data_IF_875835399199
#
_entry.id   IF_875835399199
#
_cell.length_a   1.000
_cell.length_b   1.000
_cell.length_c   1.000
_cell.angle_alpha   90.00
_cell.angle_beta   90.00
_cell.angle_gamma   90.00
#
_symmetry.space_group_name_H-M   'P 1'
#
loop_
_entity.id
_entity.type
_entity.pdbx_description
1 polymer ?
#
# COMPACT_ATOMS: atom_id res chain seq x y z
N UNK A 1 -0.15 -5.45 -32.10
CA UNK A 1 -0.70 -6.02 -31.13
C UNK A 1 -1.59 -4.94 -30.35
N UNK A 2 -2.85 -5.12 -29.99
CA UNK A 2 -3.76 -4.09 -29.65
C UNK A 2 -4.30 -4.10 -28.33
N UNK A 3 -3.77 -3.36 -27.72
CA UNK A 3 -4.19 -2.26 -26.51
C UNK A 3 -4.90 -1.83 -25.74
N UNK A 4 -5.77 -1.97 -25.07
CA UNK A 4 -7.08 -1.19 -24.48
C UNK A 4 -6.85 -0.70 -22.93
N UNK A 5 -6.93 0.47 -22.62
CA UNK A 5 -6.84 1.16 -22.09
C UNK A 5 -7.66 2.00 -21.17
N UNK A 6 -7.82 1.58 -19.87
CA UNK A 6 -9.56 1.75 -19.06
C UNK A 6 -9.41 2.23 -18.24
N UNK A 7 -8.72 3.10 -17.40
CA UNK A 7 -8.63 3.41 -16.44
C UNK A 7 -7.84 5.36 -16.65
N UNK A 8 -8.71 6.09 -16.40
CA UNK A 8 -7.78 7.63 -15.57
C UNK A 8 -6.46 7.53 -15.19
N UNK A 9 -5.33 7.68 -15.98
CA UNK A 9 -4.04 7.83 -15.64
C UNK A 9 -3.06 8.74 -16.35
N UNK A 10 -1.90 8.75 -15.78
CA UNK A 10 -1.27 9.58 -16.33
C UNK A 10 -1.08 9.90 -18.07
N UNK A 11 -0.92 10.65 -18.38
CA UNK A 11 -1.08 10.85 -20.02
C UNK A 11 0.46 9.82 -20.67
N UNK A 12 1.39 10.02 -20.25
CA UNK A 12 2.21 9.06 -20.75
C UNK A 12 1.72 7.37 -21.02
N UNK A 13 0.21 7.34 -19.87
CA UNK A 13 0.22 5.38 -20.66
C UNK A 13 -0.23 5.63 -22.01
N UNK A 14 -0.81 6.54 -22.66
CA UNK A 14 -1.47 6.84 -24.18
C UNK A 14 0.39 6.01 -24.81
N UNK A 15 1.02 6.84 -24.65
CA UNK A 15 2.33 6.83 -25.36
C UNK A 15 3.13 6.18 -25.43
N UNK A 16 3.29 5.20 -24.23
CA UNK A 16 3.89 3.88 -23.59
C UNK A 16 4.00 2.77 -24.73
N UNK A 17 2.75 2.51 -24.60
CA UNK A 17 2.61 1.33 -25.97
C UNK A 17 3.37 1.59 -27.47
N UNK A 18 2.50 2.99 -27.58
CA UNK A 18 3.35 3.27 -28.90
C UNK A 18 4.37 3.04 -29.34
N UNK A 19 5.33 3.78 -28.64
CA UNK A 19 6.31 3.76 -28.31
C UNK A 19 7.22 1.99 -28.79
N UNK A 20 5.96 1.53 -28.04
CA UNK A 20 6.87 0.05 -28.44
C UNK A 20 6.05 -0.69 -29.33
N UNK A 21 5.58 0.39 -30.00
CA UNK A 21 4.66 -0.26 -31.59
C UNK A 21 2.94 -1.11 -31.59
N UNK A 22 2.77 -0.87 -30.34
CA UNK A 22 1.60 -1.24 -30.29
C UNK A 22 0.17 -0.60 -30.63
N UNK A 23 -0.97 -0.94 -31.10
CA UNK A 23 -2.28 -0.03 -31.54
C UNK A 23 -3.28 -0.06 -29.96
N UNK A 24 -3.42 1.08 -29.74
CA UNK A 24 -3.87 1.90 -28.21
C UNK A 24 -5.33 2.23 -28.53
N UNK A 25 -5.79 1.55 -27.73
CA UNK A 25 -7.43 2.38 -27.80
C UNK A 25 -7.26 2.82 -26.37
N UNK A 26 -7.93 3.98 -25.75
CA UNK A 26 -7.54 4.33 -24.50
C UNK A 26 -9.13 5.04 -24.26
N UNK A 27 -10.28 4.59 -22.93
CA UNK A 27 -11.18 4.77 -22.80
C UNK A 27 -11.16 4.99 -21.67
N UNK A 28 -10.97 6.40 -20.63
CA UNK A 28 -10.53 6.12 -19.97
C UNK A 28 -12.10 6.41 -18.59
N UNK A 29 -12.97 6.78 -19.14
CA UNK A 29 -14.41 6.71 -18.70
C UNK A 29 -15.37 6.13 -19.02
N UNK A 30 -14.97 4.63 -19.86
CA UNK A 30 -15.62 3.55 -20.46
C UNK A 30 -16.38 2.93 -19.33
N UNK A 31 -17.24 2.30 -19.08
CA UNK A 31 -18.31 1.32 -18.38
C UNK A 31 -17.44 -0.26 -18.25
N UNK A 32 -17.97 -0.83 -17.17
CA UNK A 32 -17.30 -1.88 -17.01
C UNK A 32 -18.07 -2.95 -18.38
N UNK A 33 -19.29 -2.86 -18.30
CA UNK A 33 -20.23 -3.48 -19.43
C UNK A 33 -19.68 -3.26 -20.62
N UNK A 34 -19.45 -1.75 -21.12
CA UNK A 34 -18.87 -1.63 -22.51
C UNK A 34 -17.51 -2.49 -22.96
N UNK A 35 -16.66 -2.27 -21.56
CA UNK A 35 -15.09 -2.96 -21.52
C UNK A 35 -15.93 -4.57 -22.36
N UNK A 36 -16.70 -5.02 -21.22
CA UNK A 36 -17.16 -6.51 -21.65
C UNK A 36 -17.53 -7.09 -23.24
N UNK A 37 -18.01 -5.48 -24.23
CA UNK A 37 -18.64 -6.05 -25.31
C UNK A 37 -16.94 -5.97 -26.13
N UNK A 38 -16.10 -5.00 -25.93
CA UNK A 38 -15.21 -4.76 -26.66
C UNK A 38 -13.96 -5.54 -26.33
N UNK A 39 -13.43 -5.75 -25.08
CA UNK A 39 -12.32 -6.91 -24.97
C UNK A 39 -11.87 -7.65 -25.39
N UNK A 40 -12.91 -8.02 -26.31
CA UNK A 40 -12.45 -9.88 -26.90
C UNK A 40 -11.55 -9.44 -28.54
N UNK A 41 -11.17 -8.12 -28.55
CA UNK A 41 -10.85 -7.70 -30.06
C UNK A 41 -9.17 -7.26 -29.84
N UNK A 42 -8.94 -7.30 -27.89
CA UNK A 42 -8.00 -6.71 -27.77
C UNK A 42 -6.81 -8.01 -27.10
N UNK A 43 -5.38 -8.25 -27.15
CA UNK A 43 -4.23 -8.64 -26.82
C UNK A 43 -3.93 -8.05 -25.83
N UNK A 44 -4.39 -6.85 -25.32
CA UNK A 44 -3.25 -6.39 -24.28
C UNK A 44 -4.84 -5.67 -23.48
N UNK A 45 -4.50 -5.29 -21.67
CA UNK A 45 -5.46 -4.87 -21.07
C UNK A 45 -4.46 -3.98 -19.98
N UNK A 46 -4.57 -2.43 -20.16
CA UNK A 46 -3.57 -1.98 -19.01
C UNK A 46 -5.09 -1.13 -17.88
N UNK A 47 -5.07 -1.71 -16.86
CA UNK A 47 -6.13 -1.15 -16.16
C UNK A 47 -5.21 -0.60 -14.53
N UNK A 48 -6.00 0.20 -13.87
CA UNK A 48 -5.59 0.46 -12.58
C UNK A 48 -6.27 -0.21 -10.99
N UNK A 49 -8.03 0.55 -11.45
CA UNK A 49 -8.86 0.11 -10.38
C UNK A 49 -10.12 0.02 -10.53
N UNK A 50 -10.49 -0.26 -11.29
CA UNK A 50 -12.11 0.29 -12.37
C UNK A 50 -13.02 -0.63 -11.86
N UNK A 51 -12.28 -1.81 -12.09
CA UNK A 51 -12.89 -2.75 -11.53
C UNK A 51 -12.71 -4.32 -11.26
N UNK A 52 -13.17 -5.45 -11.23
CA UNK A 52 -12.47 -6.68 -11.10
C UNK A 52 -12.37 -7.70 -11.85
N UNK A 53 -11.16 -8.22 -12.38
CA UNK A 53 -11.26 -8.86 -13.50
C UNK A 53 -11.02 -10.82 -13.01
N UNK A 54 -12.19 -10.90 -13.36
CA UNK A 54 -12.30 -12.44 -12.69
C UNK A 54 -12.73 -13.51 -13.76
N UNK A 55 -13.16 -14.92 -13.86
CA UNK A 55 -13.62 -15.77 -15.00
C UNK A 55 -14.32 -15.17 -15.55
N UNK A 56 -15.65 -14.77 -15.40
CA UNK A 56 -16.69 -14.06 -16.25
C UNK A 56 -15.99 -12.74 -17.04
N UNK A 57 -15.01 -11.68 -16.45
CA UNK A 57 -14.36 -11.00 -17.31
C UNK A 57 -13.63 -11.79 -18.53
N UNK A 58 -12.77 -12.91 -18.18
CA UNK A 58 -11.91 -13.22 -18.90
C UNK A 58 -12.36 -14.20 -19.91
N UNK A 59 -13.50 -14.77 -19.89
CA UNK A 59 -14.28 -15.56 -20.89
C UNK A 59 -15.10 -14.51 -21.97
N UNK A 60 -14.88 -13.04 -21.86
CA UNK A 60 -15.33 -11.85 -23.00
C UNK A 60 -14.13 -11.78 -23.56
N UNK A 61 -12.93 -12.12 -23.02
CA UNK A 61 -11.85 -11.71 -23.48
C UNK A 61 -10.90 -13.16 -23.82
N UNK A 62 -11.19 -13.49 -25.50
CA UNK A 62 -10.00 -14.68 -25.58
C UNK A 62 -9.13 -14.44 -26.20
N UNK A 63 -8.41 -13.65 -26.37
CA UNK A 63 -7.12 -12.85 -27.59
C UNK A 63 -6.25 -12.28 -26.49
N UNK A 64 -6.84 -12.13 -25.14
CA UNK A 64 -5.61 -11.47 -23.88
C UNK A 64 -4.68 -12.62 -23.70
N UNK A 65 -3.29 -11.85 -23.78
CA UNK A 65 -2.05 -12.40 -23.25
C UNK A 65 -1.68 -11.46 -22.23
N UNK A 66 -1.86 -10.17 -21.96
CA UNK A 66 -1.41 -9.63 -21.00
C UNK A 66 -2.43 -8.75 -20.27
N UNK A 67 -2.06 -8.55 -19.13
CA UNK A 67 -2.86 -7.42 -18.14
C UNK A 67 -1.65 -6.68 -17.58
N UNK A 68 -1.73 -5.38 -17.79
CA UNK A 68 -0.68 -4.49 -17.12
C UNK A 68 -1.61 -3.74 -15.81
N UNK A 69 -1.36 -3.87 -14.82
CA UNK A 69 -1.83 -3.17 -13.37
C UNK A 69 -0.69 -2.28 -13.25
N UNK A 70 -1.67 -0.79 -13.53
CA UNK A 70 -1.11 0.21 -12.97
C UNK A 70 -1.01 0.66 -12.02
N UNK A 71 0.28 0.08 -10.91
CA UNK A 71 0.37 0.05 -9.53
C UNK A 71 0.38 -1.39 -9.09
N UNK A 72 0.90 -1.47 -7.66
CA UNK A 72 1.11 -2.62 -7.05
C UNK A 72 0.76 -3.33 -6.16
N UNK A 73 -0.83 -3.15 -6.35
CA UNK A 73 -1.84 -4.08 -5.58
C UNK A 73 -2.60 -5.26 -6.80
N UNK A 74 -2.37 -6.57 -6.72
CA UNK A 74 -3.37 -7.53 -7.46
C UNK A 74 -4.57 -7.98 -7.29
N UNK A 75 -5.09 -6.90 -6.43
CA UNK A 75 -6.69 -7.07 -5.26
C UNK A 75 -7.42 -7.40 -6.36
N UNK A 76 -7.66 -6.88 -7.19
CA UNK A 76 -8.89 -6.99 -8.44
C UNK A 76 -8.38 -7.59 -9.56
N UNK A 77 -7.38 -8.83 -9.38
CA UNK A 77 -6.98 -9.80 -10.63
C UNK A 77 -7.44 -11.19 -9.69
N UNK A 78 -8.16 -12.03 -10.87
CA UNK A 78 -8.53 -13.59 -10.62
C UNK A 78 -6.66 -14.19 -11.25
N UNK A 79 -5.68 -13.97 -10.07
CA UNK A 79 -4.43 -14.54 -10.17
C UNK A 79 -4.24 -16.19 -11.34
N UNK A 80 -5.53 -17.06 -10.89
CA UNK A 80 -5.22 -18.44 -11.09
C UNK A 80 -6.21 -18.57 -11.93
N UNK A 81 -7.35 -17.14 -12.82
CA UNK A 81 -8.20 -17.71 -13.63
C UNK A 81 -6.80 -17.30 -15.02
N UNK A 82 -6.03 -16.10 -14.68
CA UNK A 82 -5.37 -15.96 -15.72
C UNK A 82 -4.30 -16.68 -15.81
N UNK A 83 -4.04 -17.64 -14.64
CA UNK A 83 -2.77 -18.30 -15.43
C UNK A 83 -3.46 -19.88 -16.08
N UNK A 84 -4.69 -20.01 -15.92
CA UNK A 84 -5.31 -21.28 -16.40
C UNK A 84 -5.28 -20.36 -17.99
N UNK A 85 -5.68 -19.71 -18.10
CA UNK A 85 -5.76 -18.97 -19.60
C UNK A 85 -3.83 -18.50 -20.42
N UNK A 86 -3.08 -18.94 -19.31
CA UNK A 86 -1.55 -17.93 -19.60
C UNK A 86 -1.68 -16.86 -20.17
N UNK A 87 -2.10 -15.80 -19.31
CA UNK A 87 -2.55 -14.51 -19.63
C UNK A 87 -1.21 -13.81 -18.35
N UNK A 88 -0.64 -13.08 -18.67
CA UNK A 88 0.21 -12.53 -17.86
C UNK A 88 0.11 -11.49 -17.42
N UNK A 89 0.79 -10.95 -15.99
CA UNK A 89 0.37 -10.12 -15.07
C UNK A 89 1.02 -9.23 -15.18
N UNK A 90 1.22 -8.03 -15.05
CA UNK A 90 2.39 -7.28 -15.35
C UNK A 90 2.01 -6.02 -13.86
N UNK A 91 2.49 -5.96 -12.62
CA UNK A 91 2.36 -4.94 -11.50
C UNK A 91 3.04 -3.94 -11.53
N UNK A 92 3.04 -2.72 -11.70
CA UNK A 92 4.15 -1.69 -11.32
C UNK A 92 4.52 -1.11 -9.82
N UNK A 93 5.38 -2.86 -9.15
CA UNK A 93 5.43 -2.56 -7.72
C UNK A 93 5.83 -1.43 -7.12
N UNK A 94 7.23 -0.97 -8.16
CA UNK A 94 8.59 -0.26 -8.21
C UNK A 94 8.42 0.67 -8.11
N UNK A 95 7.06 1.38 -8.78
CA UNK A 95 7.05 2.78 -9.66
C UNK A 95 6.80 3.62 -8.12
N UNK A 96 6.27 3.42 -7.21
CA UNK A 96 5.08 3.85 -6.32
C UNK A 96 6.43 3.69 -4.29
N UNK A 97 7.28 2.40 -5.01
CA UNK A 97 7.95 2.83 -3.47
C UNK A 97 8.39 3.63 -2.63
N UNK A 98 8.94 4.69 -3.65
CA UNK A 98 9.07 5.98 -3.13
C UNK A 98 8.40 6.76 -1.96
N UNK A 99 7.68 7.11 -2.84
CA UNK A 99 5.78 7.58 -2.36
C UNK A 99 6.09 7.18 -1.09
N UNK A 100 5.19 6.00 -1.06
CA UNK A 100 4.92 5.24 -0.36
C UNK A 100 5.85 5.32 1.36
N UNK A 101 7.47 5.06 1.29
CA UNK A 101 8.50 5.54 1.78
C UNK A 101 8.03 6.80 2.53
N UNK A 102 8.19 7.72 1.62
CA UNK A 102 8.03 9.08 2.02
C UNK A 102 6.67 9.74 2.56
N UNK A 103 5.60 9.28 2.36
CA UNK A 103 4.38 9.31 2.86
C UNK A 103 4.44 8.61 4.50
N UNK A 104 4.80 7.78 4.60
CA UNK A 104 4.59 6.89 5.69
C UNK A 104 5.76 7.67 6.90
N UNK A 105 7.23 7.93 6.49
CA UNK A 105 7.75 8.89 7.30
C UNK A 105 7.55 10.62 7.40
N UNK A 106 6.58 11.02 6.86
CA UNK A 106 5.76 11.80 7.06
C UNK A 106 5.07 11.62 8.26
N UNK A 107 4.26 10.88 7.99
CA UNK A 107 3.06 10.38 8.91
C UNK A 107 3.95 10.47 10.15
N UNK A 108 4.59 9.37 10.33
CA UNK A 108 5.59 9.40 11.45
C UNK A 108 6.24 10.76 11.88
N UNK A 109 6.88 11.19 11.50
CA UNK A 109 7.55 12.81 11.77
C UNK A 109 6.40 13.60 12.63
N UNK A 110 4.94 13.36 11.88
CA UNK A 110 3.71 14.29 12.19
C UNK A 110 3.46 13.65 13.59
N UNK A 111 3.30 12.27 13.66
CA UNK A 111 2.87 12.02 14.90
C UNK A 111 3.66 12.29 15.94
N UNK A 112 5.08 11.76 15.49
CA UNK A 112 6.12 12.19 17.13
C UNK A 112 6.38 13.08 17.67
N UNK A 113 6.18 14.03 17.01
CA UNK A 113 6.30 15.27 17.00
C UNK A 113 5.50 16.12 17.11
N UNK A 114 3.96 15.80 17.28
CA UNK A 114 2.71 16.49 17.23
C UNK A 114 2.41 17.82 16.12
N UNK A 115 2.96 17.61 15.09
CA UNK A 115 2.94 18.28 14.18
C UNK A 115 1.50 18.92 14.13
N UNK A 116 0.85 18.50 13.45
CA UNK A 116 -0.79 18.56 13.28
C UNK A 116 -1.96 19.39 13.92
N UNK A 117 -1.39 18.46 15.68
CA UNK A 117 -1.98 18.85 16.64
C UNK A 117 -1.29 20.16 17.24
N UNK A 118 -0.37 20.66 17.16
CA UNK A 118 0.19 22.21 18.07
C UNK A 118 0.06 23.07 16.66
N UNK A 119 -0.03 22.52 15.16
CA UNK A 119 -0.55 23.18 13.93
C UNK A 119 -1.86 24.09 13.99
N UNK A 120 -2.81 23.13 14.31
CA UNK A 120 -4.37 23.51 14.73
C UNK A 120 -4.55 23.84 16.11
N UNK A 121 -3.64 23.90 17.19
CA UNK A 121 -3.54 24.70 18.33
C UNK A 121 -3.56 26.16 18.33
N UNK A 122 -2.55 26.43 16.89
CA UNK A 122 -1.74 27.44 16.57
C UNK A 122 -2.80 28.37 15.89
N UNK A 123 -3.15 27.69 15.49
CA UNK A 123 -4.74 28.28 14.21
C UNK A 123 -5.84 28.90 15.05
N UNK A 124 -6.00 28.29 16.22
CA UNK A 124 -6.82 28.33 16.72
C UNK A 124 -6.66 29.72 18.22
N UNK A 125 -5.54 29.89 18.33
CA UNK A 125 -5.05 30.95 18.80
C UNK A 125 -4.52 30.05 20.59
N UNK A 126 -3.96 28.77 20.51
CA UNK A 126 -3.43 28.24 21.59
C UNK A 126 -2.07 27.97 21.43
N UNK A 127 -1.70 28.37 22.51
CA UNK A 127 -0.14 27.94 22.77
C UNK A 127 0.50 27.02 23.82
N UNK A 128 0.88 26.27 23.48
CA UNK A 128 0.67 24.89 24.39
C UNK A 128 2.02 24.18 24.21
N UNK A 129 3.37 24.95 24.48
CA UNK A 129 4.63 24.19 24.76
C UNK A 129 4.82 22.84 24.66
N UNK A 130 4.67 22.87 25.87
CA UNK A 130 5.07 21.70 27.04
C UNK A 130 4.26 20.47 26.69
N UNK A 131 2.72 20.56 26.67
CA UNK A 131 1.83 19.24 25.90
C UNK A 131 2.18 19.09 24.69
N UNK A 132 2.96 19.72 23.77
CA UNK A 132 3.56 19.00 22.32
C UNK A 132 4.48 18.84 22.48
N UNK A 133 5.73 18.42 23.51
CA UNK A 133 6.79 18.04 23.56
C UNK A 133 6.70 16.26 22.64
N UNK A 134 7.62 16.16 21.66
CA UNK A 134 7.83 15.04 21.30
C UNK A 134 8.29 14.03 21.21
N UNK A 135 8.71 13.01 20.52
CA UNK A 135 9.82 12.05 20.77
C UNK A 135 10.52 11.95 19.27
N UNK A 136 11.68 11.30 19.93
CA UNK A 136 12.94 11.20 18.60
C UNK A 136 12.81 10.25 17.77
N UNK A 137 12.73 9.59 16.27
CA UNK A 137 13.19 8.33 15.85
C UNK A 137 14.27 7.81 16.24
N UNK A 138 15.41 8.62 16.15
CA UNK A 138 16.88 8.31 16.70
C UNK A 138 16.82 7.24 17.60
N UNK A 139 17.73 5.77 16.89
CA UNK A 139 17.44 4.75 18.02
C UNK A 139 16.45 3.99 18.44
N UNK A 140 15.25 4.20 17.45
CA UNK A 140 13.74 3.62 17.65
C UNK A 140 14.58 2.05 17.00
N UNK A 141 13.44 1.24 17.60
CA UNK A 141 14.16 -0.23 16.78
C UNK A 141 12.09 -0.46 15.70
N UNK A 142 12.64 -0.46 14.44
CA UNK A 142 11.38 -0.70 13.86
C UNK A 142 11.11 -1.98 13.17
N UNK A 143 10.24 -2.68 13.37
CA UNK A 143 9.95 -3.90 12.78
C UNK A 143 9.09 -3.76 11.56
N UNK A 144 9.37 -4.43 10.33
CA UNK A 144 9.09 -4.21 9.30
C UNK A 144 8.50 -5.41 8.94
N UNK A 145 7.04 -5.81 8.27
CA UNK A 145 6.80 -7.08 8.23
C UNK A 145 6.25 -6.79 6.52
N UNK A 146 7.08 -7.61 5.56
CA UNK A 146 7.03 -7.40 4.53
C UNK A 146 8.37 -6.54 4.30
N UNK A 147 9.61 -7.28 3.54
CA UNK A 147 10.77 -6.59 2.86
C UNK A 147 10.87 -6.85 1.37
N UNK A 148 9.61 -6.81 0.68
CA UNK A 148 9.87 -6.54 -0.85
C UNK A 148 9.78 -4.62 -0.99
N UNK A 149 9.12 -3.92 -2.30
CA UNK A 149 9.66 -2.81 -2.63
C UNK A 149 9.60 -1.62 -1.74
N UNK A 150 8.03 -1.90 -1.11
CA UNK A 150 7.97 -0.67 0.20
C UNK A 150 8.78 -1.25 1.26
N UNK A 151 9.02 -2.37 2.03
CA UNK A 151 9.45 -2.35 3.15
C UNK A 151 10.98 -1.92 2.58
N UNK A 152 11.80 -2.22 1.88
CA UNK A 152 13.01 -1.62 1.57
C UNK A 152 13.53 -0.52 1.61
N UNK A 153 12.12 0.14 0.39
CA UNK A 153 12.18 1.55 0.39
C UNK A 153 11.91 2.54 1.46
N UNK A 154 11.09 1.29 2.37
CA UNK A 154 10.71 2.21 4.13
C UNK A 154 12.17 2.24 4.58
N UNK A 155 12.37 1.06 4.87
CA UNK A 155 14.07 0.72 5.87
C UNK A 155 15.26 1.48 5.01
N UNK A 156 15.43 2.42 4.04
CA UNK A 156 16.79 2.84 3.40
C UNK A 156 16.29 3.84 4.02
N UNK A 157 15.41 4.70 4.11
CA UNK A 157 14.78 5.91 4.87
C UNK A 157 15.01 5.69 5.79
N UNK A 158 14.14 5.16 7.26
CA UNK A 158 14.32 4.82 8.30
C UNK A 158 15.74 5.02 8.80
N UNK A 159 16.75 4.22 8.27
CA UNK A 159 18.27 4.16 8.27
C UNK A 159 18.53 5.53 8.77
N UNK A 160 18.41 6.34 8.11
CA UNK A 160 19.00 8.05 7.98
C UNK A 160 18.66 8.83 8.98
N UNK A 161 17.36 8.16 9.68
CA UNK A 161 17.19 8.91 10.96
C UNK A 161 17.97 8.14 12.24
N UNK A 162 18.51 7.21 11.89
CA UNK A 162 19.12 6.72 12.98
C UNK A 162 18.33 5.16 13.63
N UNK A 163 17.46 4.92 12.87
CA UNK A 163 16.80 4.01 13.32
C UNK A 163 17.65 2.63 13.06
N UNK A 164 17.11 1.53 14.17
CA UNK A 164 17.21 -0.03 13.99
C UNK A 164 16.60 -0.97 13.31
N UNK A 165 16.77 -1.79 12.21
CA UNK A 165 15.55 -2.24 11.52
C UNK A 165 15.49 -3.58 11.84
N UNK A 166 14.60 -3.97 12.02
CA UNK A 166 13.99 -5.82 12.15
C UNK A 166 12.93 -5.99 11.35
N UNK A 167 13.72 -6.65 10.01
CA UNK A 167 12.69 -7.06 8.78
C UNK A 167 12.17 -8.60 9.01
N UNK A 168 11.24 -8.84 8.79
CA UNK A 168 10.62 -10.29 8.41
C UNK A 168 9.83 -10.23 7.23
N UNK A 169 10.15 -11.50 6.12
CA UNK A 169 9.16 -11.54 5.01
C UNK A 169 9.71 -13.37 5.31
N UNK A 170 8.02 -13.53 4.76
CA UNK A 170 7.45 -14.98 4.75
C UNK A 170 8.66 -15.82 3.67
N UNK A 171 8.95 -15.24 2.42
CA UNK A 171 8.76 -16.15 1.39
C UNK A 171 10.57 -15.62 1.19
N UNK A 172 10.84 -14.75 1.28
CA UNK A 172 12.67 -13.98 1.46
C UNK A 172 13.16 -14.16 2.52
N UNK A 173 14.36 -14.91 2.21
CA UNK A 173 15.73 -14.87 2.86
C UNK A 173 16.98 -14.56 2.33
N UNK A 174 17.68 -14.58 3.73
CA UNK A 174 18.92 -13.79 3.25
C UNK A 174 19.18 -12.24 2.66
N UNK A 175 18.29 -11.55 2.73
CA UNK A 175 18.24 -9.81 2.57
C UNK A 175 18.80 -9.14 3.45
N UNK A 176 19.07 -9.64 4.92
CA UNK A 176 20.10 -8.73 6.04
C UNK A 176 21.14 -8.22 5.43
N UNK A 177 21.60 -6.99 5.98
CA UNK A 177 23.07 -6.69 5.71
C UNK A 177 23.38 -5.69 6.46
N UNK A 178 24.48 -4.79 6.61
CA UNK A 178 25.05 -4.23 7.82
C UNK A 178 23.79 -3.54 8.69
N UNK A 179 22.80 -2.96 8.00
CA UNK A 179 21.67 -1.71 8.38
C UNK A 179 20.13 -2.55 8.43
N UNK A 180 20.07 -3.66 8.23
CA UNK A 180 18.73 -4.20 8.39
C UNK A 180 19.21 -5.73 8.84
N UNK A 181 18.26 -6.09 10.10
CA UNK A 181 18.73 -6.97 10.27
C UNK A 181 17.26 -7.89 10.33
N UNK A 182 17.95 -9.03 9.20
CA UNK A 182 16.87 -10.24 9.34
C UNK A 182 16.41 -10.63 10.16
N UNK A 183 14.95 -10.70 10.78
CA UNK A 183 14.53 -11.36 11.79
C UNK A 183 13.36 -12.26 11.79
N UNK A 184 12.83 -13.00 13.10
CA UNK A 184 12.04 -13.99 13.23
C UNK A 184 10.80 -12.91 13.87
N UNK A 185 9.38 -13.13 13.64
CA UNK A 185 8.42 -12.33 14.01
C UNK A 185 8.08 -12.22 16.10
N UNK A 186 9.04 -13.43 16.84
CA UNK A 186 9.48 -13.10 18.38
C UNK A 186 10.35 -12.53 18.36
N UNK A 187 10.99 -11.97 17.57
CA UNK A 187 12.30 -10.88 17.49
C UNK A 187 11.98 -9.55 17.72
N UNK A 188 11.04 -9.51 16.80
CA UNK A 188 9.90 -7.92 16.17
C UNK A 188 9.02 -7.56 17.82
N UNK A 189 8.17 -9.02 18.04
CA UNK A 189 7.80 -8.97 19.34
C UNK A 189 8.32 -8.48 20.45
N UNK A 190 9.41 -8.90 21.27
CA UNK A 190 10.41 -8.32 22.12
C UNK A 190 10.88 -7.44 21.83
N UNK A 191 11.49 -6.54 20.17
CA UNK A 191 12.32 -4.93 20.56
C UNK A 191 11.37 -3.95 19.84
N UNK A 192 10.32 -4.37 19.13
CA UNK A 192 9.99 -3.33 17.84
C UNK A 192 9.67 -2.23 19.06
N UNK A 193 9.75 -0.95 18.52
CA UNK A 193 8.93 0.36 19.10
C UNK A 193 7.92 1.01 17.77
N UNK A 194 8.48 0.97 16.60
CA UNK A 194 7.41 1.15 15.74
C UNK A 194 7.22 -0.64 14.96
N UNK A 195 6.11 -0.44 14.21
CA UNK A 195 5.82 -1.48 13.15
C UNK A 195 5.17 -1.12 12.33
N UNK A 196 5.51 -1.29 11.35
CA UNK A 196 5.34 -1.26 9.92
C UNK A 196 5.12 -2.12 8.97
N UNK A 197 3.58 -2.13 8.28
CA UNK A 197 3.30 -3.28 6.90
C UNK A 197 3.40 -3.39 5.88
N UNK A 198 4.05 -4.14 5.30
CA UNK A 198 4.02 -3.82 3.61
C UNK A 198 4.01 -5.27 3.19
N UNK A 199 2.99 -5.95 3.59
CA UNK A 199 2.54 -6.99 2.90
C UNK A 199 0.98 -7.16 1.78
N UNK A 200 0.99 -8.01 1.33
CA UNK A 200 -0.13 -7.63 0.11
C UNK A 200 -1.33 -8.83 0.90
N UNK A 201 -2.51 -8.26 0.25
CA UNK A 201 -3.72 -8.45 0.95
C UNK A 201 -4.05 -10.09 0.35
N UNK A 202 -4.10 -11.33 1.05
CA UNK A 202 -4.29 -12.16 0.79
C UNK A 202 -5.66 -13.47 1.87
N UNK A 203 -5.67 -14.35 1.51
CA UNK A 203 -6.65 -15.08 1.90
C UNK A 203 -6.03 -15.51 3.67
N UNK A 204 -4.54 -15.63 3.32
CA UNK A 204 -4.01 -15.64 4.66
C UNK A 204 -3.58 -14.37 5.45
N UNK A 205 -3.60 -13.62 5.00
CA UNK A 205 -3.04 -12.17 5.79
C UNK A 205 -4.50 -11.20 5.91
N UNK A 206 -5.92 -11.63 5.37
CA UNK A 206 -6.84 -11.12 5.78
C UNK A 206 -6.89 -10.84 7.08
N UNK A 207 -6.96 -9.85 8.25
CA UNK A 207 -7.55 -9.72 9.69
C UNK A 207 -6.20 -10.60 10.27
N UNK A 208 -5.34 -10.72 9.34
CA UNK A 208 -4.08 -11.05 10.23
C UNK A 208 -3.78 -10.26 11.31
N UNK A 209 -3.63 -9.09 11.96
CA UNK A 209 -3.85 -8.19 12.89
C UNK A 209 -4.60 -8.23 13.50
N UNK A 210 -4.43 -9.00 14.46
CA UNK A 210 -6.06 -8.83 15.52
C UNK A 210 -5.65 -8.21 17.07
N UNK A 211 -6.48 -8.69 18.04
CA UNK A 211 -5.94 -8.35 19.12
C UNK A 211 -4.69 -9.42 20.06
N UNK A 212 -4.65 -10.83 19.60
CA UNK A 212 -3.77 -11.61 19.94
C UNK A 212 -2.40 -11.30 19.34
N UNK A 213 -2.73 -10.69 18.21
CA UNK A 213 -1.65 -10.23 17.20
C UNK A 213 -0.68 -9.04 18.25
N UNK A 214 -1.43 -7.96 18.84
CA UNK A 214 -1.23 -6.84 19.74
C UNK A 214 -0.73 -7.37 20.87
N UNK A 215 -1.01 -8.31 21.40
CA UNK A 215 -0.86 -8.65 23.12
C UNK A 215 0.50 -9.51 22.85
N UNK A 216 1.35 -9.79 21.76
CA UNK A 216 2.57 -10.42 21.62
C UNK A 216 3.52 -9.61 21.98
N UNK A 217 3.40 -8.01 21.92
CA UNK A 217 4.40 -7.62 21.79
C UNK A 217 4.79 -7.13 23.74
N UNK A 218 6.19 -6.94 23.25
CA UNK A 218 6.97 -7.19 24.94
C UNK A 218 6.87 -5.82 25.73
N UNK A 219 7.04 -4.74 24.21
CA UNK A 219 6.56 -3.59 24.80
C UNK A 219 5.29 -2.60 23.88
N UNK A 220 5.30 -1.27 24.37
CA UNK A 220 4.01 -0.54 23.42
C UNK A 220 4.60 0.05 22.32
N UNK A 221 3.61 0.22 21.12
CA UNK A 221 4.26 -0.29 20.16
C UNK A 221 3.71 1.45 19.28
N UNK A 222 3.89 1.89 18.59
CA UNK A 222 3.49 2.45 17.28
C UNK A 222 2.76 1.64 15.47
N UNK A 223 1.66 1.94 15.56
CA UNK A 223 1.44 0.92 14.33
C UNK A 223 1.54 1.88 13.26
N UNK A 224 1.93 0.80 12.13
CA UNK A 224 2.07 1.97 10.72
C UNK A 224 1.29 0.98 9.52
N UNK A 225 0.29 1.67 9.00
CA UNK A 225 -0.13 0.43 7.80
C UNK A 225 -0.28 1.07 6.75
N UNK A 226 0.33 0.90 5.69
CA UNK A 226 0.33 1.89 4.23
C UNK A 226 0.26 0.36 3.39
N UNK A 227 -0.30 -0.58 3.30
CA UNK A 227 -0.14 -1.66 2.68
C UNK A 227 -1.81 -1.68 2.45
N UNK A 228 -2.32 -2.41 3.27
CA UNK A 228 -3.92 -2.59 3.37
C UNK A 228 -4.65 -2.40 4.43
N UNK A 229 -5.91 -2.33 4.51
CA UNK A 229 -6.69 -2.13 5.61
C UNK A 229 -7.15 -3.44 6.01
N UNK A 230 -7.53 -3.79 5.49
CA UNK A 230 -8.39 -5.83 5.94
C UNK A 230 -7.32 -6.61 6.61
N UNK A 231 -5.65 -6.11 6.04
CA UNK A 231 -4.75 -6.63 7.16
C UNK A 231 -5.08 -6.97 8.55
N UNK A 232 -5.99 -5.50 8.87
CA UNK A 232 -5.93 -5.05 10.70
C UNK A 232 -7.63 -5.44 10.58
N UNK A 233 -7.73 -6.21 11.81
CA UNK A 233 -9.05 -5.92 12.52
C UNK A 233 -9.33 -4.64 12.90
N UNK A 234 -9.70 -3.67 12.69
CA UNK A 234 -9.49 -2.19 13.00
C UNK A 234 -10.13 -2.04 14.95
N UNK A 235 -11.63 -2.57 14.61
CA UNK A 235 -11.89 -3.09 16.28
C UNK A 235 -10.07 -3.24 17.62
N UNK A 236 -9.69 -4.29 16.91
CA UNK A 236 -9.13 -4.57 17.67
C UNK A 236 -7.90 -3.56 18.14
N UNK A 237 -7.59 -3.21 16.78
CA UNK A 237 -6.22 -1.52 16.68
C UNK A 237 -7.12 -0.61 17.77
N UNK A 238 -8.32 -0.26 17.67
CA UNK A 238 -9.15 0.43 18.38
C UNK A 238 -8.73 0.19 19.88
N UNK A 239 -9.41 -0.75 20.28
CA UNK A 239 -8.90 -2.11 21.56
C UNK A 239 -7.42 -1.58 22.05
N UNK A 240 -6.28 -2.15 21.29
CA UNK A 240 -5.41 -2.11 21.51
C UNK A 240 -4.38 -0.21 21.70
N UNK A 241 -5.14 0.68 21.37
CA UNK A 241 -5.22 2.16 21.07
C UNK A 241 -5.61 2.76 22.80
N UNK A 242 -6.68 1.99 22.93
CA UNK A 242 -7.30 2.38 23.84
C UNK A 242 -7.00 1.76 25.48
N UNK A 243 -5.83 0.84 25.47
CA UNK A 243 -5.23 0.11 26.64
C UNK A 243 -3.99 0.72 26.91
N UNK A 244 -3.34 1.18 25.73
CA UNK A 244 -2.05 2.22 25.30
C UNK A 244 -1.46 0.81 24.97
N UNK A 245 -1.50 -0.43 24.23
CA UNK A 245 -0.55 -1.70 23.84
C UNK A 245 0.37 -0.81 22.33
N UNK A 246 -1.08 -0.05 21.70
CA UNK A 246 -0.36 0.68 20.56
C UNK A 246 -0.70 2.40 21.15
N UNK A 247 0.47 2.96 21.28
CA UNK A 247 0.72 4.23 21.41
C UNK A 247 0.35 5.50 20.43
N UNK A 248 0.66 4.99 19.56
CA UNK A 248 0.07 5.96 18.43
C UNK A 248 0.11 5.20 16.71
N UNK A 249 -0.91 5.47 15.98
CA UNK A 249 -0.90 4.62 15.06
C UNK A 249 -0.90 5.93 13.45
N UNK A 250 -0.33 5.21 12.04
CA UNK A 250 0.13 5.75 11.17
C UNK A 250 -0.89 4.77 9.71
N UNK A 251 -2.09 5.71 9.62
CA UNK A 251 -2.96 4.76 8.69
C UNK A 251 -3.12 5.79 7.47
N UNK A 252 -2.84 4.88 5.85
CA UNK A 252 -3.21 5.54 5.03
C UNK A 252 -3.95 4.49 4.43
N UNK A 253 -4.47 3.68 5.19
CA UNK A 253 -5.61 2.68 4.53
C UNK A 253 -6.33 2.25 5.64
N UNK A 254 -7.65 1.69 5.65
CA UNK A 254 -8.79 1.58 6.83
C UNK A 254 -9.34 0.03 6.26
N UNK A 255 -9.81 -0.72 6.92
CA UNK A 255 -10.80 -1.78 6.87
C UNK A 255 -11.59 -1.88 5.81
N UNK A 256 -12.51 -0.56 5.50
CA UNK A 256 -13.35 -0.42 4.67
C UNK A 256 -13.03 1.18 4.28
N UNK A 257 -12.72 1.36 3.08
CA UNK A 257 -12.10 2.67 2.86
C UNK A 257 -13.49 3.11 2.46
N UNK A 258 -15.07 3.05 1.98
CA UNK A 258 -16.03 2.95 1.79
C UNK A 258 -16.73 3.78 3.06
N UNK A 259 -16.54 5.22 3.50
CA UNK A 259 -17.17 5.57 4.71
C UNK A 259 -18.44 5.71 4.88
N UNK A 260 -19.45 6.15 3.80
CA UNK A 260 -20.98 6.00 3.38
C UNK A 260 -21.38 4.82 3.13
N UNK A 261 -21.01 3.63 3.76
CA UNK A 261 -21.26 2.06 3.90
C UNK A 261 -20.25 1.12 5.00
N UNK A 262 -19.85 1.95 5.83
CA UNK A 262 -19.67 1.28 7.15
C UNK A 262 -20.84 0.44 7.78
N UNK A 263 -20.35 -0.56 8.35
CA UNK A 263 -20.82 -1.62 9.45
C UNK A 263 -21.01 -0.68 11.11
N UNK A 264 -22.05 -0.98 11.85
CA UNK A 264 -22.02 -0.29 12.77
C UNK A 264 -20.95 -0.51 13.86
N UNK A 265 -20.11 -1.56 13.67
CA UNK A 265 -18.81 -1.72 13.96
C UNK A 265 -17.39 -0.90 13.87
N UNK A 266 -17.51 -0.95 12.14
CA UNK A 266 -16.77 -0.24 11.63
C UNK A 266 -16.68 1.31 11.97
N UNK A 267 -18.23 1.45 11.87
CA UNK A 267 -18.33 2.97 12.30
C UNK A 267 -18.21 3.85 13.65
N UNK A 268 -18.15 2.36 14.87
CA UNK A 268 -17.43 3.26 16.06
C UNK A 268 -15.79 2.97 16.09
N UNK A 269 -15.79 1.92 15.51
CA UNK A 269 -14.11 2.00 15.39
C UNK A 269 -13.67 3.08 15.01
N UNK A 270 -13.68 3.53 13.43
CA UNK A 270 -13.64 4.40 12.71
C UNK A 270 -13.70 5.91 13.55
N UNK A 271 -14.82 6.45 13.94
CA UNK A 271 -15.26 7.38 15.17
C UNK A 271 -14.63 7.55 16.10
N UNK A 272 -13.94 6.34 17.00
CA UNK A 272 -12.79 6.59 17.58
C UNK A 272 -11.34 7.04 17.04
N UNK A 273 -11.16 6.68 16.23
CA UNK A 273 -9.63 6.77 15.22
C UNK A 273 -9.52 7.80 15.40
N UNK A 274 -10.51 8.18 14.22
CA UNK A 274 -10.62 9.86 13.52
C UNK A 274 -10.49 10.82 14.79
N UNK A 275 -11.00 10.59 15.74
CA UNK A 275 -10.61 11.78 17.08
C UNK A 275 -9.90 11.80 17.99
N UNK A 276 -8.58 10.23 17.54
CA UNK A 276 -7.66 10.80 18.42
C UNK A 276 -6.71 11.44 18.41
N UNK A 277 -6.19 12.22 18.85
CA UNK A 277 -4.81 13.22 18.97
C UNK A 277 -3.41 12.20 18.62
N UNK A 278 -3.16 10.85 18.78
CA UNK A 278 -1.87 10.27 18.53
C UNK A 278 -2.82 9.22 17.13
N UNK A 279 -3.44 9.67 16.26
CA UNK A 279 -3.86 8.65 15.23
C UNK A 279 -3.59 9.72 13.77
N UNK A 280 -3.10 9.27 12.72
CA UNK A 280 -2.90 9.98 11.97
C UNK A 280 -3.38 9.29 10.57
N UNK A 281 -4.37 9.49 9.79
CA UNK A 281 -5.11 8.72 8.29
C UNK A 281 -5.33 10.11 7.46
N UNK A 282 -4.87 9.35 6.24
CA UNK A 282 -4.80 9.61 4.68
C UNK A 282 -5.89 8.37 4.25
N UNK A 283 -6.15 9.13 3.24
CA UNK A 283 -7.48 8.31 2.41
C UNK A 283 -6.93 7.78 1.34
N UNK A 284 -5.57 6.42 1.29
CA UNK A 284 -5.32 6.01 0.81
C UNK A 284 -4.26 6.53 -0.43
N UNK A 285 -2.97 7.48 0.04
CA UNK A 285 -2.59 8.49 -1.10
C UNK A 285 -0.74 7.87 -0.84
N UNK A 286 -0.34 7.24 0.00
CA UNK A 286 1.19 7.05 0.23
C UNK A 286 1.55 6.38 -0.84
N UNK A 287 1.20 6.51 -1.65
CA UNK A 287 1.82 5.70 -3.41
C UNK A 287 1.11 7.15 -4.54
N UNK A 288 0.47 7.82 -3.98
CA UNK A 288 0.02 8.96 -5.27
C UNK A 288 1.15 10.38 -4.83
N UNK A 289 1.93 9.95 -5.79
CA UNK A 289 2.58 11.44 -6.15
C UNK A 289 2.57 11.83 -7.78
N UNK A 290 2.98 12.86 -8.42
CA UNK A 290 3.27 13.16 -9.61
C UNK A 290 4.08 12.37 -10.23
N UNK A 291 5.67 11.80 -9.42
CA UNK A 291 6.50 11.28 -9.80
C UNK A 291 6.21 9.75 -9.69
N UNK A 292 5.29 8.88 -8.74
CA UNK A 292 5.10 7.77 -8.53
C UNK A 292 4.07 7.57 -9.78
N UNK A 293 3.41 8.15 -10.13
CA UNK A 293 2.25 8.34 -11.10
C UNK A 293 2.69 8.00 -13.03
N UNK A 294 4.08 8.60 -12.98
CA UNK A 294 5.07 8.88 -14.20
C UNK A 294 5.82 7.20 -13.84
N UNK A 295 6.19 6.74 -12.92
CA UNK A 295 7.90 5.86 -12.82
C UNK A 295 6.51 4.61 -13.31
N UNK A 296 5.20 4.41 -12.61
CA UNK A 296 4.68 2.96 -12.87
C UNK A 296 4.33 3.09 -14.15
N UNK A 297 4.01 4.19 -14.96
CA UNK A 297 3.77 3.38 -16.41
C UNK A 297 5.06 3.12 -17.23
N UNK A 298 6.20 3.92 -16.25
CA UNK A 298 7.95 3.67 -17.48
C UNK A 298 7.85 1.63 -16.74
N UNK A 299 7.69 2.05 -15.55
CA UNK A 299 7.88 0.34 -14.69
C UNK A 299 7.28 -0.67 -15.94
N UNK A 300 5.71 -0.12 -16.25
CA UNK A 300 4.60 -1.48 -17.02
C UNK A 300 5.07 -1.39 -18.65
N UNK A 301 5.69 -0.29 -19.19
CA UNK A 301 6.63 -0.13 -20.52
C UNK A 301 7.94 -1.49 -20.47
N UNK A 302 8.32 -1.09 -19.49
CA UNK A 302 9.39 -2.01 -19.48
C UNK A 302 9.42 -3.24 -19.52
N UNK A 303 8.10 -3.63 -18.62
CA UNK A 303 7.97 -5.54 -18.19
C UNK A 303 6.89 -5.31 -19.75
N UNK A 304 6.38 -5.14 -19.96
CA UNK A 304 5.69 -5.38 -21.80
C UNK A 304 6.49 -5.44 -22.46
N UNK A 305 7.66 -4.17 -22.36
CA UNK A 305 8.20 -4.43 -23.78
C UNK A 305 9.50 -5.53 -23.33
N UNK A 306 10.18 -6.31 -22.23
CA UNK A 306 10.88 -7.85 -22.24
C UNK A 306 10.00 -9.11 -22.74
N UNK A 307 8.36 -8.92 -22.31
CA UNK A 307 7.38 -9.66 -22.56
C UNK A 307 6.96 -9.91 -24.39
N UNK A 308 7.29 -8.86 -24.82
CA UNK A 308 7.22 -8.18 -26.25
C UNK A 308 8.99 -9.04 -26.88
N UNK A 309 9.38 -9.29 -26.13
CA UNK A 309 11.18 -9.14 -26.95
C UNK A 309 11.69 -8.02 -27.29
N UNK A 310 10.91 -6.82 -27.01
CA UNK A 310 11.55 -5.21 -27.84
C UNK A 310 12.61 -4.87 -26.63
N UNK A 311 13.77 -4.48 -27.55
CA UNK A 311 14.72 -4.48 -27.13
C UNK A 311 14.60 -2.66 -26.92
#
# INVERSE_FOLDING_TARGET
>A
MKVLIVDEMHESIVHMPEELGLEVDYFPNIAQTEVLEKVADYEGLIIRSKFFIDENFLQNAPKLKFIGRAGAGLDLIDIEACKKRNIEIFAANEGNRIAVAEHLIGMLLCLFNNILKSDNEIKNNIWKREQNRGEELFGKTVGIIGFGNNGEATASRLIAFGCKILAYDKYRYGFGNQFVTESTMNEIYRNADILSLHIPLTIETNKMFDKTFFERFEKNIYFCNVARGELVVQKDLMDALKSGKVKGACLDVLENEKLNRLTEEQQISFDYLKNQGNVIITPHIAGWTFESYNRINTVLKDKIARFLNIT
#
